data_IF_406814055152
#
_entry.id   IF_406814055152
#
_cell.length_a   1.000
_cell.length_b   1.000
_cell.length_c   1.000
_cell.angle_alpha   90.00
_cell.angle_beta   90.00
_cell.angle_gamma   90.00
#
_symmetry.space_group_name_H-M   'P 1'
#
loop_
_entity.id
_entity.type
_entity.pdbx_description
1 polymer ?
#
# COMPACT_ATOMS: atom_id res chain seq x y z
N UNK A 1 -18.23 -5.16 0.19
CA UNK A 1 -16.82 -4.56 0.42
C UNK A 1 -15.77 -6.08 0.37
N UNK A 2 -16.29 -6.92 0.72
CA UNK A 2 -14.41 -8.50 0.48
C UNK A 2 -14.62 -8.31 -1.08
N UNK A 3 -15.76 -8.21 -1.84
CA UNK A 3 -15.08 -8.22 -3.74
C UNK A 3 -13.86 -6.94 -4.16
N UNK A 4 -14.52 -6.04 -3.22
CA UNK A 4 -14.00 -4.55 -3.43
C UNK A 4 -12.14 -4.97 -3.22
N UNK A 5 -11.95 -6.05 -1.77
CA UNK A 5 -10.50 -5.77 -1.07
C UNK A 5 -10.25 -6.54 -1.57
N UNK A 6 -10.57 -8.15 -2.66
CA UNK A 6 -10.41 -8.99 -3.08
C UNK A 6 -9.34 -8.86 -4.51
N UNK A 7 -9.78 -7.38 -5.09
CA UNK A 7 -9.27 -6.90 -6.17
C UNK A 7 -7.74 -6.43 -5.93
N UNK A 8 -7.36 -5.98 -4.57
CA UNK A 8 -6.18 -5.51 -4.06
C UNK A 8 -5.54 -6.76 -3.68
N UNK A 9 -5.65 -7.62 -3.07
CA UNK A 9 -5.03 -9.23 -2.84
C UNK A 9 -6.02 -10.18 -2.66
N UNK A 10 -6.42 -11.45 -3.32
CA UNK A 10 -6.97 -12.30 -2.73
C UNK A 10 -6.84 -12.62 -1.69
N UNK A 11 -5.80 -12.90 -1.08
CA UNK A 11 -5.81 -13.10 0.19
C UNK A 11 -5.74 -12.34 1.11
N UNK A 12 -6.83 -11.11 1.14
CA UNK A 12 -7.06 -10.70 2.35
C UNK A 12 -8.90 -10.92 2.53
N UNK A 13 -8.96 -10.75 3.52
CA UNK A 13 -9.87 -10.92 4.10
C UNK A 13 -10.83 -9.59 5.17
N UNK A 14 -12.03 -9.12 4.23
CA UNK A 14 -12.74 -8.08 5.00
C UNK A 14 -12.92 -7.94 6.54
N UNK A 15 -12.80 -7.25 7.17
CA UNK A 15 -12.90 -7.54 9.01
C UNK A 15 -14.12 -6.42 8.98
N UNK A 16 -13.65 -5.10 8.90
CA UNK A 16 -14.68 -4.28 9.02
C UNK A 16 -14.55 -2.88 8.30
N UNK A 17 -15.64 -1.59 8.39
CA UNK A 17 -15.11 -0.76 8.04
C UNK A 17 -16.23 0.42 9.11
N UNK A 18 -15.31 1.49 8.85
CA UNK A 18 -16.10 2.82 9.54
C UNK A 18 -15.89 4.02 8.69
N UNK A 19 -16.87 5.16 8.50
CA UNK A 19 -17.04 6.07 7.62
C UNK A 19 -17.49 7.29 8.35
N UNK A 20 -16.16 7.86 8.51
CA UNK A 20 -16.60 9.43 9.61
C UNK A 20 -16.19 10.65 8.57
N UNK A 21 -16.02 11.30 8.42
CA UNK A 21 -15.99 12.70 8.13
C UNK A 21 -15.71 13.08 6.57
N UNK A 22 -16.23 12.16 6.05
CA UNK A 22 -15.79 12.11 4.31
C UNK A 22 -14.76 11.05 4.00
N UNK A 23 -13.76 10.29 5.47
CA UNK A 23 -13.06 9.25 5.51
C UNK A 23 -13.47 7.90 5.80
N UNK A 24 -13.33 6.74 4.87
CA UNK A 24 -13.54 5.47 5.01
C UNK A 24 -12.39 4.84 5.43
N UNK A 25 -12.52 3.88 6.32
CA UNK A 25 -11.58 3.28 7.07
C UNK A 25 -11.60 2.03 7.13
N UNK A 26 -10.87 0.90 6.34
CA UNK A 26 -11.64 -0.20 6.06
C UNK A 26 -10.17 -1.55 6.76
N UNK A 27 -10.94 -2.32 7.65
CA UNK A 27 -9.86 -3.05 8.20
C UNK A 27 -9.86 -4.19 7.66
N UNK A 28 -8.68 -5.07 7.18
CA UNK A 28 -8.65 -6.35 6.54
C UNK A 28 -7.55 -7.13 7.16
N UNK A 29 -7.21 -8.68 6.74
CA UNK A 29 -5.85 -9.37 7.37
C UNK A 29 -5.83 -10.21 6.58
N UNK A 30 -4.37 -10.66 6.45
CA UNK A 30 -3.73 -11.81 5.37
C UNK A 30 -4.65 -12.91 5.88
N UNK A 31 -5.10 -13.83 4.95
CA UNK A 31 -5.61 -15.16 5.07
C UNK A 31 -4.43 -16.04 4.33
N UNK A 32 -3.07 -15.50 4.47
CA UNK A 32 -2.17 -16.57 3.60
C UNK A 32 -1.43 -17.75 5.35
N UNK A 33 -1.76 -18.88 4.73
CA UNK A 33 -1.10 -20.22 5.50
C UNK A 33 0.53 -20.05 5.99
N UNK A 34 0.98 -19.08 4.65
CA UNK A 34 2.72 -19.31 5.03
C UNK A 34 3.12 -17.53 3.89
N UNK A 35 4.00 -17.10 4.79
CA UNK A 35 4.38 -15.73 3.66
C UNK A 35 5.99 -16.12 3.47
N UNK A 36 6.30 -16.33 2.28
CA UNK A 36 8.02 -16.28 1.50
C UNK A 36 8.83 -15.07 1.83
N UNK A 37 9.56 -15.55 3.04
CA UNK A 37 10.74 -15.09 3.09
C UNK A 37 11.32 -13.44 2.37
N UNK A 38 11.23 -12.26 1.99
CA UNK A 38 11.89 -11.79 1.06
C UNK A 38 13.24 -11.86 1.04
N UNK A 39 13.78 -12.31 1.83
CA UNK A 39 15.97 -12.23 1.84
C UNK A 39 16.51 -13.33 1.15
N UNK A 40 15.47 -14.63 1.91
CA UNK A 40 16.07 -15.83 1.26
C UNK A 40 14.92 -16.49 1.02
N UNK A 41 13.89 -16.11 0.77
CA UNK A 41 12.76 -17.13 -0.18
C UNK A 41 11.95 -18.38 0.70
N UNK A 42 12.78 -18.64 1.39
CA UNK A 42 11.89 -19.28 1.96
C UNK A 42 10.55 -19.20 2.77
N UNK A 43 9.83 -19.97 2.28
CA UNK A 43 8.27 -19.44 3.47
C UNK A 43 8.19 -20.01 4.39
N UNK A 44 7.70 -19.72 5.00
CA UNK A 44 7.65 -19.45 6.99
C UNK A 44 6.07 -19.30 6.99
N UNK A 45 5.43 -19.99 8.45
CA UNK A 45 4.26 -20.14 8.78
C UNK A 45 4.14 -19.82 10.47
N UNK A 46 5.70 -19.15 10.78
CA UNK A 46 5.62 -18.27 12.15
C UNK A 46 5.91 -17.13 12.52
N UNK A 47 4.25 -16.90 13.29
CA UNK A 47 4.56 -15.43 13.02
C UNK A 47 5.13 -15.33 14.79
N UNK A 48 5.70 -13.94 15.15
CA UNK A 48 6.51 -13.11 15.85
C UNK A 48 5.57 -12.21 16.65
N UNK A 49 5.00 -11.28 15.56
CA UNK A 49 4.15 -10.40 16.19
C UNK A 49 3.03 -9.66 14.98
N UNK A 50 1.90 -9.39 14.98
CA UNK A 50 1.11 -8.75 14.50
C UNK A 50 0.98 -6.96 15.17
N UNK A 51 0.91 -6.18 13.50
CA UNK A 51 0.86 -4.86 13.94
C UNK A 51 -0.35 -4.29 12.79
N UNK A 52 -0.44 -3.30 13.02
CA UNK A 52 -1.55 -2.73 12.56
C UNK A 52 -0.91 -1.05 11.34
N UNK A 53 -1.28 -1.57 9.73
CA UNK A 53 -0.42 -0.90 8.91
C UNK A 53 -1.49 0.43 8.13
N UNK A 54 -1.64 1.14 8.41
CA UNK A 54 -2.83 1.89 8.13
C UNK A 54 -2.15 2.97 6.27
N UNK A 55 -2.75 2.64 5.39
CA UNK A 55 -2.27 3.07 4.25
C UNK A 55 -3.20 3.80 3.55
N UNK A 56 -3.33 4.85 2.13
CA UNK A 56 -4.32 5.44 1.76
C UNK A 56 -4.62 4.62 0.46
N UNK A 57 -5.72 4.58 -0.11
CA UNK A 57 -6.34 4.24 -1.85
C UNK A 57 -7.01 4.92 -2.00
N UNK A 58 -7.55 4.57 -3.41
CA UNK A 58 -8.01 5.08 -4.64
C UNK A 58 -9.73 5.61 -3.54
N UNK A 59 -9.97 6.61 -3.52
CA UNK A 59 -11.75 7.32 -3.23
C UNK A 59 -12.55 6.37 -3.40
N UNK A 60 -13.87 5.95 -2.37
CA UNK A 60 -15.08 5.34 -2.83
C UNK A 60 -16.08 5.94 -2.10
N UNK A 61 -16.73 6.51 -3.14
CA UNK A 61 -18.16 7.60 -2.95
C UNK A 61 -17.48 8.67 -2.96
N UNK A 62 -16.47 9.86 -3.14
CA UNK A 62 -15.95 10.72 -2.13
C UNK A 62 -15.84 10.28 -1.23
N UNK A 63 -15.60 9.36 -0.56
CA UNK A 63 -14.57 9.29 1.12
C UNK A 63 -13.16 8.84 0.54
N UNK A 64 -12.59 9.12 1.24
CA UNK A 64 -11.12 9.48 1.38
C UNK A 64 -10.62 7.91 1.71
N UNK A 65 -10.09 7.31 1.07
CA UNK A 65 -10.57 5.50 1.95
C UNK A 65 -8.98 5.43 2.74
N UNK A 66 -8.58 4.78 3.66
CA UNK A 66 -7.91 4.09 4.31
C UNK A 66 -8.07 3.09 4.51
N UNK A 67 -6.90 2.38 4.41
CA UNK A 67 -7.05 0.60 4.39
C UNK A 67 -5.88 0.24 5.98
N UNK A 68 -6.40 -0.34 6.93
CA UNK A 68 -5.94 -0.63 7.91
C UNK A 68 -5.44 -1.96 7.75
N UNK A 69 -4.16 -2.77 7.73
CA UNK A 69 -4.32 -4.33 7.42
C UNK A 69 -3.89 -4.61 9.07
N UNK A 70 -4.37 -5.62 9.14
CA UNK A 70 -3.47 -6.24 10.51
C UNK A 70 -2.26 -7.13 10.11
N UNK A 71 -0.99 -6.38 9.48
CA UNK A 71 0.12 -6.80 9.08
C UNK A 71 1.02 -7.80 10.17
N UNK A 72 1.64 -9.07 9.55
CA UNK A 72 2.47 -10.21 10.13
C UNK A 72 3.84 -9.80 9.91
N UNK A 73 4.59 -9.46 11.51
CA UNK A 73 5.81 -10.17 11.15
C UNK A 73 6.03 -11.81 11.53
N UNK A 74 7.02 -11.86 10.83
CA UNK A 74 6.98 -13.62 10.40
C UNK A 74 8.43 -14.16 11.16
N UNK A 75 8.66 -15.07 11.75
CA UNK A 75 10.14 -15.84 11.95
C UNK A 75 10.42 -16.26 10.26
N UNK A 76 12.07 -15.94 10.22
CA UNK A 76 12.49 -16.69 8.96
C UNK A 76 13.37 -18.42 9.43
N UNK A 77 12.79 -19.19 8.80
CA UNK A 77 13.40 -20.36 9.59
C UNK A 77 14.22 -21.01 8.93
N UNK A 78 15.24 -19.97 7.99
CA UNK A 78 16.24 -20.20 7.58
C UNK A 78 17.31 -19.79 8.48
N UNK A 79 18.43 -20.76 8.83
CA UNK A 79 19.49 -20.50 9.93
C UNK A 79 20.65 -19.57 9.00
N UNK A 80 20.87 -19.75 7.63
CA UNK A 80 21.85 -18.98 7.04
C UNK A 80 21.12 -17.75 6.31
N UNK A 81 20.21 -17.33 7.08
CA UNK A 81 19.45 -16.36 6.41
C UNK A 81 19.72 -15.17 7.61
N UNK A 82 19.99 -14.12 7.04
CA UNK A 82 20.90 -12.50 7.63
C UNK A 82 19.52 -11.81 8.91
N UNK A 83 18.26 -12.15 8.15
CA UNK A 83 17.20 -11.82 8.98
C UNK A 83 16.31 -12.96 9.40
N UNK A 84 16.53 -12.68 10.97
CA UNK A 84 15.68 -13.73 11.80
C UNK A 84 14.12 -13.66 11.69
N UNK A 85 13.56 -12.04 11.36
CA UNK A 85 12.68 -11.88 11.08
C UNK A 85 12.22 -10.94 9.84
N UNK A 86 10.90 -11.32 9.32
CA UNK A 86 10.48 -10.28 7.82
C UNK A 86 9.34 -9.76 8.44
N UNK A 87 8.53 -8.71 7.40
CA UNK A 87 7.30 -7.92 7.75
C UNK A 87 6.68 -9.08 6.71
N UNK A 88 5.55 -9.28 6.60
CA UNK A 88 4.47 -9.55 5.65
C UNK A 88 4.34 -8.84 4.36
N UNK A 89 4.45 -9.08 3.05
CA UNK A 89 5.11 -7.93 2.00
C UNK A 89 3.53 -8.67 1.04
N UNK A 90 3.09 -7.56 0.39
CA UNK A 90 1.96 -7.11 -0.73
C UNK A 90 2.27 -6.38 -2.03
N UNK A 91 2.14 -7.05 -2.95
CA UNK A 91 1.88 -6.22 -4.17
C UNK A 91 1.31 -5.01 -4.78
N UNK A 92 0.02 -4.82 -4.23
CA UNK A 92 -0.73 -3.91 -4.07
C UNK A 92 0.15 -2.66 -3.65
N UNK A 93 1.85 -2.74 -2.38
CA UNK A 93 1.52 -1.83 -1.99
C UNK A 93 3.39 -1.87 -1.10
N UNK A 94 4.12 -1.23 -1.52
CA UNK A 94 5.74 -1.10 -1.41
C UNK A 94 6.02 -1.06 -0.07
N UNK A 95 6.82 -1.78 0.44
CA UNK A 95 7.18 -2.17 2.34
C UNK A 95 6.74 -0.91 3.09
N UNK A 96 7.32 0.06 2.57
CA UNK A 96 7.38 1.18 3.69
C UNK A 96 5.93 2.52 3.47
N UNK A 97 5.51 2.34 2.13
CA UNK A 97 4.94 3.37 1.36
C UNK A 97 3.34 3.21 2.01
N UNK A 98 2.75 4.60 1.95
CA UNK A 98 1.40 5.25 3.19
C UNK A 98 0.61 5.10 2.02
N UNK A 99 0.73 4.69 1.01
CA UNK A 99 -0.26 4.70 -0.71
C UNK A 99 0.04 3.39 -0.80
N UNK A 100 -0.99 2.80 -1.48
CA UNK A 100 -1.32 1.59 -2.61
C UNK A 100 -0.31 1.93 -3.54
N UNK A 101 -0.05 1.35 -4.88
CA UNK A 101 0.53 1.33 -5.92
C UNK A 101 -0.56 2.19 -7.39
N UNK A 102 -1.78 1.71 -6.96
CA UNK A 102 -2.59 2.14 -7.91
C UNK A 102 -3.11 3.53 -7.16
N UNK A 103 -2.74 4.09 -6.26
CA UNK A 103 -3.38 5.67 -6.06
C UNK A 103 -1.72 6.45 -6.16
N UNK A 104 -0.51 5.84 -6.10
CA UNK A 104 0.42 6.79 -6.34
C UNK A 104 0.19 6.99 -8.22
N UNK A 105 0.07 6.05 -9.16
CA UNK A 105 0.27 5.93 -10.34
C UNK A 105 -0.86 6.72 -10.78
N UNK A 106 -2.57 6.94 -10.23
CA UNK A 106 -3.50 8.15 -10.39
C UNK A 106 -3.08 9.36 -9.61
N UNK A 107 -2.29 9.56 -8.82
CA UNK A 107 -1.91 10.76 -8.56
C UNK A 107 -0.83 11.46 -9.72
N UNK A 108 0.16 10.24 -10.41
CA UNK A 108 0.96 10.73 -11.39
C UNK A 108 0.21 11.00 -12.81
N UNK A 109 -0.76 10.20 -13.15
CA UNK A 109 -1.80 10.57 -14.08
C UNK A 109 -2.54 11.86 -14.11
N UNK A 110 -2.62 12.26 -12.90
CA UNK A 110 -3.28 13.21 -12.73
C UNK A 110 -2.67 14.45 -12.75
N UNK A 111 -1.28 14.56 -12.15
CA UNK A 111 -0.24 15.73 -11.86
C UNK A 111 0.79 15.60 -13.22
N UNK A 112 0.37 15.33 -14.39
CA UNK A 112 1.36 15.17 -15.68
C UNK A 112 1.17 16.84 -16.27
N UNK A 113 0.28 16.76 -15.92
CA UNK A 113 -0.25 17.86 -17.46
C UNK A 113 -0.66 19.43 -15.90
N UNK A 114 -0.24 19.12 -15.23
CA UNK A 114 -0.24 20.30 -14.14
C UNK A 114 0.85 20.91 -13.20
N UNK A 115 0.87 21.95 -12.87
CA UNK A 115 1.85 21.68 -11.38
C UNK A 115 1.96 21.43 -10.53
N UNK A 116 2.88 20.55 -10.00
CA UNK A 116 2.83 19.90 -8.49
C UNK A 116 1.92 21.06 -7.54
N UNK A 117 1.38 22.18 -7.94
CA UNK A 117 0.71 22.66 -6.69
C UNK A 117 -0.45 22.68 -7.01
N UNK A 118 -1.00 23.00 -8.32
CA UNK A 118 -2.53 22.87 -8.71
C UNK A 118 -2.72 21.15 -8.23
N UNK A 119 -2.23 20.48 -8.64
CA UNK A 119 -1.98 19.11 -8.61
C UNK A 119 -2.14 18.37 -6.93
N UNK A 120 -1.59 19.43 -6.00
CA UNK A 120 -2.13 18.68 -4.64
C UNK A 120 -3.09 19.63 -4.65
N UNK A 121 -3.77 21.15 -4.45
CA UNK A 121 -5.11 21.33 -4.12
C UNK A 121 -5.89 20.66 -4.63
N UNK A 122 -5.80 20.25 -6.03
CA UNK A 122 -6.80 19.38 -6.41
C UNK A 122 -7.27 17.82 -5.81
N UNK A 123 -6.00 17.30 -5.70
CA UNK A 123 -5.93 16.26 -5.25
C UNK A 123 -6.46 16.16 -4.01
N UNK A 124 -5.75 17.21 -2.92
CA UNK A 124 -6.45 17.30 -1.58
C UNK A 124 -7.66 17.32 -1.34
N UNK A 125 -8.88 18.23 -2.06
CA UNK A 125 -10.28 18.44 -2.15
C UNK A 125 -10.76 17.04 -2.17
N UNK A 126 -10.46 15.94 -3.15
CA UNK A 126 -11.46 14.81 -3.45
C UNK A 126 -10.59 13.49 -3.00
N UNK A 127 -9.56 13.44 -3.18
CA UNK A 127 -8.39 11.98 -4.10
C UNK A 127 -8.12 11.83 -2.68
N UNK A 128 -6.76 12.39 -2.56
CA UNK A 128 -5.75 11.82 -1.46
C UNK A 128 -5.09 12.98 -0.48
N UNK A 129 -4.73 12.75 0.51
CA UNK A 129 -4.38 13.60 1.85
C UNK A 129 -2.37 14.13 1.09
N UNK A 130 -1.92 14.46 0.67
CA UNK A 130 -0.81 14.74 -0.53
C UNK A 130 -0.64 16.14 -0.45
N UNK A 131 0.80 16.43 -0.09
CA UNK A 131 1.85 17.92 -0.26
C UNK A 131 2.08 17.90 -1.46
N UNK A 132 2.80 18.77 -1.81
CA UNK A 132 3.80 19.53 -3.41
C UNK A 132 4.45 18.07 -3.63
N UNK A 133 5.53 18.36 -2.38
CA UNK A 133 6.88 17.32 -2.55
C UNK A 133 6.65 16.29 -2.37
N UNK A 134 5.44 15.48 -2.17
CA UNK A 134 5.39 14.15 -2.25
C UNK A 134 4.69 13.82 -4.04
N UNK A 135 4.16 15.19 -4.58
CA UNK A 135 3.35 14.88 -5.86
C UNK A 135 5.10 15.15 -6.95
N UNK A 136 6.24 15.96 -6.45
CA UNK A 136 7.44 15.62 -7.10
C UNK A 136 7.93 14.59 -7.08
N UNK A 137 8.30 14.08 -5.71
CA UNK A 137 8.52 12.76 -6.03
C UNK A 137 8.24 11.72 -6.57
N UNK A 138 6.86 11.44 -6.44
CA UNK A 138 6.17 10.55 -7.23
C UNK A 138 6.30 10.21 -9.19
N UNK A 139 6.32 11.88 -9.24
CA UNK A 139 6.47 12.19 -10.99
C UNK A 139 8.62 11.51 -11.16
N UNK A 140 9.05 12.01 -9.99
CA UNK A 140 10.27 11.68 -10.17
C UNK A 140 10.44 10.05 -10.51
N UNK A 141 9.72 9.11 -9.43
CA UNK A 141 10.15 8.01 -9.02
C UNK A 141 9.70 7.47 -10.26
N UNK A 142 8.48 8.05 -11.21
CA UNK A 142 7.76 7.19 -12.49
C UNK A 142 9.17 7.40 -13.53
N UNK A 143 9.33 8.81 -13.74
CA UNK A 143 10.82 9.24 -15.23
C UNK A 143 12.01 8.23 -14.68
N UNK A 144 12.18 7.95 -13.37
CA UNK A 144 13.17 7.08 -13.07
C UNK A 144 12.57 5.69 -13.55
N UNK A 145 11.35 4.88 -13.42
CA UNK A 145 11.03 3.91 -13.29
C UNK A 145 10.78 3.49 -14.96
N UNK A 146 10.61 4.30 -15.66
CA UNK A 146 10.53 4.48 -17.41
C UNK A 146 11.58 4.69 -18.10
N UNK A 147 12.70 5.13 -17.60
CA UNK A 147 14.20 5.34 -17.79
C UNK A 147 14.74 3.54 -17.80
N UNK A 148 14.87 2.84 -16.51
CA UNK A 148 15.14 1.95 -15.90
C UNK A 148 14.47 0.47 -17.01
N UNK A 149 12.93 0.53 -17.68
CA UNK A 149 12.71 -0.25 -18.56
C UNK A 149 13.14 -0.21 -19.49
N UNK A 150 13.53 0.75 -20.67
CA UNK A 150 14.54 1.08 -21.86
C UNK A 150 15.54 0.46 -22.05
N UNK A 151 16.35 -0.28 -20.70
CA UNK A 151 17.66 -1.04 -20.92
C UNK A 151 17.25 -2.42 -20.70
#
# INVERSE_FOLDING_TARGET
MDKFIKQLDPNLDYINHEINDGKCYITVASNRKEVTCPFCGRPSSRIHSTYNRTFQDLPIQGNKVFIIIRNRKMFCDNPDCSHTTFAERFDFISYKAKKTRRLEDEIVRLSINCSSVAASKALKENVVDIGKSTVCNLLKKKKHRLLTKRQ
#
